data_IF_159411174509
#
_entry.id   IF_159411174509
#
_cell.length_a   1.000
_cell.length_b   1.000
_cell.length_c   1.000
_cell.angle_alpha   90.00
_cell.angle_beta   90.00
_cell.angle_gamma   90.00
#
_symmetry.space_group_name_H-M   'P 1'
#
loop_
_entity.id
_entity.type
_entity.pdbx_description
1 polymer ?
#
# COMPACT_ATOMS: atom_id res chain seq x y z
N UNK A 1 24.18 1.42 16.63
CA UNK A 1 23.00 1.71 16.18
C UNK A 1 23.20 2.37 15.10
N UNK A 2 22.93 1.77 13.68
CA UNK A 2 23.48 1.96 12.74
C UNK A 2 22.86 2.55 11.60
N UNK A 3 23.66 2.67 10.60
CA UNK A 3 22.88 3.40 9.64
C UNK A 3 22.07 2.17 9.00
N UNK A 4 21.84 0.65 8.75
CA UNK A 4 21.06 -0.13 8.67
C UNK A 4 20.08 -0.22 8.93
N UNK A 5 20.14 0.14 10.64
CA UNK A 5 18.97 -0.09 11.51
C UNK A 5 17.94 1.11 11.26
N UNK A 6 18.56 2.33 11.05
CA UNK A 6 17.63 3.58 10.96
C UNK A 6 17.09 3.67 9.60
N UNK A 7 17.38 2.76 8.26
CA UNK A 7 16.50 2.50 7.39
C UNK A 7 15.61 1.80 7.27
N UNK A 8 15.64 0.70 8.00
CA UNK A 8 15.23 -0.62 8.55
C UNK A 8 13.69 -0.11 8.97
N UNK A 9 14.11 0.54 10.30
CA UNK A 9 13.11 1.53 10.83
C UNK A 9 12.17 2.41 10.65
N UNK A 10 12.67 3.52 9.58
CA UNK A 10 12.35 3.94 8.71
C UNK A 10 11.25 3.55 7.49
N UNK A 11 11.51 2.52 6.90
CA UNK A 11 10.71 1.39 6.15
C UNK A 11 8.98 0.97 7.02
N UNK A 12 9.53 0.55 8.22
CA UNK A 12 8.39 0.11 9.50
C UNK A 12 7.69 0.70 9.39
N UNK A 13 8.08 2.60 9.64
CA UNK A 13 7.25 3.49 10.23
C UNK A 13 6.53 4.54 9.53
N UNK A 14 7.44 4.69 8.09
CA UNK A 14 6.76 5.47 7.07
C UNK A 14 5.43 4.90 6.79
N UNK A 15 4.39 5.90 6.91
CA UNK A 15 3.00 5.61 6.82
C UNK A 15 2.17 5.94 5.37
N UNK A 16 3.39 7.04 4.38
CA UNK A 16 3.25 7.62 3.14
C UNK A 16 4.91 8.12 3.02
N UNK A 17 5.05 7.60 1.44
CA UNK A 17 5.86 7.35 0.98
C UNK A 17 5.61 8.86 -0.28
N UNK A 18 6.50 10.11 -0.68
CA UNK A 18 5.75 10.75 -1.71
C UNK A 18 7.19 10.77 -2.65
N UNK A 19 7.07 10.43 -3.67
CA UNK A 19 8.37 10.62 -4.85
C UNK A 19 7.46 11.27 -5.79
N UNK A 20 8.25 12.71 -5.98
CA UNK A 20 8.02 13.78 -6.85
C UNK A 20 7.92 13.11 -8.10
N UNK A 21 7.02 13.67 -9.05
CA UNK A 21 6.90 13.17 -10.69
C UNK A 21 6.47 11.78 -10.96
N UNK A 22 6.37 10.92 -9.34
CA UNK A 22 6.28 9.15 -9.92
C UNK A 22 4.11 9.25 -9.60
N UNK A 23 4.44 9.96 -8.14
CA UNK A 23 3.35 9.29 -7.29
C UNK A 23 3.60 9.39 -5.54
N UNK A 24 2.35 8.94 -4.84
CA UNK A 24 2.56 8.75 -3.88
C UNK A 24 1.90 7.23 -3.26
N UNK A 25 3.07 6.60 -2.41
CA UNK A 25 2.73 5.68 -1.86
C UNK A 25 2.44 5.83 -0.42
N UNK A 26 1.01 4.87 -0.07
CA UNK A 26 0.54 4.90 1.00
C UNK A 26 0.31 3.51 1.62
N UNK A 27 0.47 3.05 3.12
CA UNK A 27 -0.01 2.08 3.56
C UNK A 27 -1.82 2.54 4.55
N UNK A 28 -2.51 1.58 3.90
CA UNK A 28 -3.72 1.91 4.51
C UNK A 28 -3.83 0.41 5.15
N UNK A 29 -4.68 0.49 6.54
CA UNK A 29 -5.23 -0.35 7.39
C UNK A 29 -6.66 -0.73 6.90
N UNK A 30 -6.48 -2.01 6.27
CA UNK A 30 -7.72 -2.30 5.53
C UNK A 30 -8.58 -3.34 6.93
N UNK A 31 -9.49 -3.03 7.50
CA UNK A 31 -10.33 -3.75 8.81
C UNK A 31 -10.37 -5.36 8.17
N UNK A 32 -10.68 -5.78 9.54
CA UNK A 32 -11.06 -7.06 9.16
C UNK A 32 -12.50 -7.23 8.56
N UNK A 33 -13.07 -7.74 7.77
CA UNK A 33 -14.19 -8.16 7.40
C UNK A 33 -14.46 -9.25 7.03
N UNK A 34 -15.94 -9.80 6.71
CA UNK A 34 -16.18 -10.76 5.90
C UNK A 34 -16.19 -10.75 4.51
N UNK A 35 -15.53 -12.08 4.06
CA UNK A 35 -15.55 -12.05 2.42
C UNK A 35 -16.35 -13.06 2.03
N UNK A 36 -16.61 -12.89 0.26
CA UNK A 36 -16.95 -14.61 -0.28
C UNK A 36 -16.15 -15.05 -0.75
N UNK A 37 -15.58 -16.45 -0.60
CA UNK A 37 -14.89 -17.19 -1.55
C UNK A 37 -15.41 -17.27 -3.13
N UNK A 38 -14.82 -16.51 -3.82
CA UNK A 38 -15.30 -16.10 -5.58
C UNK A 38 -15.67 -17.71 -6.02
N UNK A 39 -14.84 -18.63 -5.47
CA UNK A 39 -14.67 -20.11 -5.91
C UNK A 39 -15.87 -21.37 -5.57
N UNK A 40 -16.24 -20.96 -4.39
CA UNK A 40 -17.21 -21.71 -3.49
C UNK A 40 -18.34 -21.29 -2.84
N UNK A 41 -18.85 -19.62 -3.07
CA UNK A 41 -19.70 -19.34 -2.15
C UNK A 41 -19.81 -19.08 -0.71
N UNK A 42 -18.76 -20.13 0.24
CA UNK A 42 -18.63 -19.91 1.27
C UNK A 42 -18.11 -18.63 1.90
N UNK A 43 -18.82 -18.19 3.81
CA UNK A 43 -18.15 -17.21 3.70
C UNK A 43 -17.02 -17.19 4.50
N UNK A 44 -16.24 -16.40 4.14
CA UNK A 44 -14.63 -16.42 5.20
C UNK A 44 -14.39 -15.29 5.54
N UNK A 45 -14.07 -15.34 6.93
CA UNK A 45 -13.19 -14.37 7.40
C UNK A 45 -11.85 -13.76 7.26
N UNK A 46 -11.44 -12.43 6.24
CA UNK A 46 -10.45 -11.54 5.75
C UNK A 46 -9.88 -10.71 6.99
N UNK A 47 -8.59 -11.36 7.77
CA UNK A 47 -8.26 -10.86 8.90
C UNK A 47 -8.02 -9.20 8.43
N UNK A 48 -7.42 -8.12 9.40
CA UNK A 48 -7.03 -7.25 9.46
C UNK A 48 -5.70 -7.29 8.80
N UNK A 49 -5.64 -6.48 7.60
CA UNK A 49 -4.60 -6.55 6.97
C UNK A 49 -3.48 -5.08 6.16
N UNK A 50 -3.12 -4.77 6.63
CA UNK A 50 -1.66 -3.41 5.66
C UNK A 50 -2.19 -3.59 4.37
N UNK A 51 -2.42 -2.60 3.16
CA UNK A 51 -2.37 -2.47 1.77
C UNK A 51 -1.58 -1.63 1.52
N UNK A 52 -0.57 -1.42 0.73
CA UNK A 52 -0.12 -0.42 0.50
C UNK A 52 -1.04 -0.30 -1.09
N UNK A 53 -0.88 0.98 -1.05
CA UNK A 53 -1.76 1.37 -2.58
C UNK A 53 -0.81 2.83 -2.75
N UNK A 54 -0.50 2.51 -4.19
CA UNK A 54 0.07 3.80 -5.03
C UNK A 54 -0.97 4.59 -5.63
N UNK A 55 -1.05 6.06 -5.39
CA UNK A 55 -1.98 7.43 -6.20
C UNK A 55 -0.64 7.33 -7.17
N UNK A 56 -0.80 7.92 -8.85
CA UNK A 56 -0.04 7.80 -9.65
C UNK A 56 0.16 9.73 -9.46
N UNK A 57 1.20 9.94 -9.42
CA UNK A 57 1.23 11.48 -9.90
C UNK A 57 1.12 12.22 -11.46
N UNK A 58 0.68 13.25 -11.73
CA UNK A 58 0.17 14.05 -12.94
C UNK A 58 0.92 13.42 -13.64
N UNK A 59 2.22 13.89 -13.57
CA UNK A 59 3.19 13.11 -14.83
C UNK A 59 3.36 12.17 -15.31
N UNK A 60 3.08 10.75 -14.32
CA UNK A 60 3.21 9.69 -14.61
C UNK A 60 2.31 9.49 -16.00
N UNK A 61 0.88 10.01 -15.35
CA UNK A 61 -0.38 9.70 -16.13
C UNK A 61 -0.41 10.13 -17.26
N UNK A 62 0.26 11.43 -17.10
CA UNK A 62 1.06 12.14 -18.85
C UNK A 62 1.31 11.17 -19.53
N UNK A 63 2.58 10.85 -19.07
CA UNK A 63 3.09 9.81 -19.91
C UNK A 63 2.72 8.76 -20.25
N UNK A 64 1.64 7.94 -19.80
CA UNK A 64 1.49 6.62 -19.83
C UNK A 64 0.25 6.88 -20.66
N UNK A 65 -0.89 7.93 -20.85
CA UNK A 65 -2.05 7.92 -21.89
C UNK A 65 -1.19 8.43 -22.96
N UNK A 66 -0.16 7.87 -23.93
CA UNK A 66 0.40 8.57 -24.79
C UNK A 66 0.27 7.49 -25.91
#
# INVERSE_FOLDING_TARGET
>A
MDSLMLSRLLLLKVKEVRIQGFGTFKVSKRAARKGINPRTGESIQIKATNVASFKAGKELKTRANK
#
